data_IF_396047717715
#
_entry.id   IF_396047717715
#
_cell.length_a   1.000
_cell.length_b   1.000
_cell.length_c   1.000
_cell.angle_alpha   90.00
_cell.angle_beta   90.00
_cell.angle_gamma   90.00
#
_symmetry.space_group_name_H-M   'P 1'
#
loop_
_entity.id
_entity.type
_entity.pdbx_description
1 polymer ?
#
# COMPACT_ATOMS: atom_id res chain seq x y z
N UNK A 1 -5.00 -11.48 -12.39
CA UNK A 1 -3.58 -11.31 -12.48
C UNK A 1 -2.90 -10.19 -11.25
N UNK A 2 -1.28 -11.15 -11.75
CA UNK A 2 -0.57 -9.37 -10.75
C UNK A 2 0.26 -9.16 -11.14
N UNK A 3 0.55 -7.77 -11.29
CA UNK A 3 1.69 -7.17 -11.64
C UNK A 3 2.61 -6.52 -10.49
N UNK A 4 3.34 -6.74 -10.13
CA UNK A 4 4.82 -6.53 -9.38
C UNK A 4 5.51 -5.48 -9.32
N UNK A 5 5.14 -4.22 -8.73
CA UNK A 5 6.02 -3.37 -9.00
C UNK A 5 7.05 -3.11 -7.72
N UNK A 6 8.52 -3.27 -8.01
CA UNK A 6 9.40 -2.68 -6.96
C UNK A 6 9.21 -1.77 -6.13
N UNK A 7 8.80 -1.48 -4.62
CA UNK A 7 9.02 -0.86 -3.68
C UNK A 7 9.53 0.79 -4.04
N UNK A 8 11.12 0.09 -4.14
CA UNK A 8 11.89 1.42 -4.23
C UNK A 8 11.16 2.21 -5.54
N UNK A 9 11.12 1.62 -6.81
CA UNK A 9 10.78 2.34 -7.94
C UNK A 9 9.27 3.23 -7.59
N UNK A 10 8.61 2.74 -7.32
CA UNK A 10 7.37 3.34 -6.65
C UNK A 10 7.55 4.64 -5.16
N UNK A 11 8.38 4.16 -4.45
CA UNK A 11 9.22 4.93 -3.65
C UNK A 11 9.59 6.53 -4.36
N UNK A 12 10.20 6.60 -5.18
CA UNK A 12 10.96 7.56 -5.71
C UNK A 12 9.89 8.23 -6.99
N UNK A 13 8.58 7.60 -7.36
CA UNK A 13 8.05 7.79 -8.49
C UNK A 13 8.47 7.39 -9.83
N UNK A 14 9.60 6.13 -9.62
CA UNK A 14 10.05 5.86 -11.10
C UNK A 14 9.01 4.82 -11.58
N UNK A 15 9.11 4.53 -13.25
CA UNK A 15 8.45 3.32 -13.33
C UNK A 15 7.41 3.07 -13.38
N UNK A 16 6.41 4.36 -13.04
CA UNK A 16 5.26 4.30 -12.55
C UNK A 16 4.32 4.46 -13.69
N UNK A 17 3.28 3.49 -14.12
CA UNK A 17 2.58 3.68 -15.55
C UNK A 17 2.08 5.39 -15.26
N UNK A 18 1.41 5.87 -16.85
CA UNK A 18 1.10 6.89 -16.61
C UNK A 18 -0.67 6.73 -17.32
N UNK A 19 -0.83 5.91 -16.63
CA UNK A 19 -2.60 5.30 -16.26
C UNK A 19 -3.07 4.87 -15.41
N UNK A 20 -4.14 4.40 -15.43
CA UNK A 20 -5.04 4.55 -13.75
C UNK A 20 -4.86 3.23 -13.60
N UNK A 21 -4.11 2.67 -12.91
CA UNK A 21 -4.06 0.91 -12.43
C UNK A 21 -5.20 0.07 -12.42
N UNK A 22 -6.06 0.53 -12.21
CA UNK A 22 -8.02 0.08 -12.13
C UNK A 22 -8.59 -0.18 -13.56
N UNK A 23 -8.17 1.11 -14.32
CA UNK A 23 -8.95 1.01 -15.49
C UNK A 23 -8.37 1.74 -17.18
N UNK A 24 -7.19 1.24 -16.80
CA UNK A 24 -6.16 1.90 -17.98
C UNK A 24 -6.18 2.82 -18.47
N UNK A 25 -7.28 4.22 -17.97
CA UNK A 25 -7.61 5.38 -18.47
C UNK A 25 -6.50 6.56 -18.03
N UNK A 26 -6.07 7.37 -18.91
CA UNK A 26 -5.36 8.70 -18.58
C UNK A 26 -5.46 9.03 -17.23
N UNK A 27 -4.86 9.33 -16.39
CA UNK A 27 -4.50 10.33 -15.30
C UNK A 27 -5.44 11.61 -15.55
N UNK A 28 -6.50 11.98 -15.03
CA UNK A 28 -7.10 13.19 -14.30
C UNK A 28 -6.69 13.51 -12.95
N UNK A 29 -5.94 13.10 -12.33
CA UNK A 29 -5.37 13.09 -10.92
C UNK A 29 -3.99 12.48 -10.63
N UNK A 30 -2.92 13.36 -9.94
CA UNK A 30 -2.18 12.37 -9.39
C UNK A 30 -2.22 12.84 -8.44
N UNK A 31 -1.87 11.79 -7.16
CA UNK A 31 -2.01 11.85 -5.52
C UNK A 31 -0.84 11.08 -5.24
N UNK A 32 -0.51 11.47 -3.79
CA UNK A 32 0.52 10.36 -2.98
C UNK A 32 -0.51 9.40 -2.03
N UNK A 33 0.36 8.25 -2.45
CA UNK A 33 -0.72 7.49 -2.07
C UNK A 33 0.25 6.46 -1.11
N UNK A 34 -0.30 6.23 -0.03
CA UNK A 34 0.14 5.30 1.35
C UNK A 34 -0.09 3.98 0.97
N UNK A 35 0.65 2.62 0.61
CA UNK A 35 0.44 1.53 0.56
C UNK A 35 0.70 1.12 1.76
N UNK A 36 -0.12 -0.13 2.18
CA UNK A 36 -0.04 -0.71 3.36
C UNK A 36 0.39 -2.09 3.15
N UNK A 37 1.15 -2.96 3.65
CA UNK A 37 1.09 -4.62 4.18
C UNK A 37 -0.63 -4.98 4.79
N UNK A 38 -0.72 -6.57 3.96
CA UNK A 38 -1.50 -6.87 4.66
C UNK A 38 -1.71 -7.21 6.13
N UNK A 39 -2.22 -7.28 6.84
CA UNK A 39 -1.87 -8.04 8.79
C UNK A 39 -1.41 -9.38 8.34
N UNK A 40 -0.66 -9.73 9.61
CA UNK A 40 -0.69 -10.97 9.14
C UNK A 40 -1.68 -12.01 9.81
N UNK A 41 -2.46 -13.05 9.22
CA UNK A 41 -3.43 -13.46 9.81
C UNK A 41 -3.18 -14.05 11.11
N UNK A 42 -2.19 -14.26 11.52
CA UNK A 42 -2.24 -14.46 13.31
C UNK A 42 -2.21 -13.07 14.17
N UNK A 43 -1.91 -12.63 13.49
CA UNK A 43 -2.65 -10.64 14.42
C UNK A 43 -3.90 -10.58 14.80
N UNK A 44 -5.04 -11.62 14.24
CA UNK A 44 -6.32 -11.56 14.49
C UNK A 44 -6.37 -12.41 15.95
N UNK A 45 -5.36 -13.36 16.35
CA UNK A 45 -5.59 -14.18 17.32
C UNK A 45 -5.64 -13.25 18.35
N UNK A 46 -5.01 -12.11 18.31
CA UNK A 46 -4.75 -11.17 19.54
C UNK A 46 -6.09 -10.30 20.09
N UNK A 47 -7.06 -10.18 19.35
CA UNK A 47 -8.53 -9.55 19.45
C UNK A 47 -9.01 -9.92 20.31
N UNK A 48 -9.12 -11.45 21.26
CA UNK A 48 -9.72 -11.65 22.23
C UNK A 48 -8.61 -11.26 23.70
N UNK A 49 -7.77 -11.16 23.41
CA UNK A 49 -6.76 -10.51 24.80
C UNK A 49 -6.85 -9.26 24.84
N UNK A 50 -7.20 -8.44 23.78
CA UNK A 50 -7.82 -6.95 23.57
C UNK A 50 -7.32 -5.83 22.49
N UNK A 51 -8.40 -5.46 22.08
CA UNK A 51 -8.29 -4.58 20.67
C UNK A 51 -7.32 -3.66 20.45
N UNK A 52 -6.75 -2.62 21.86
CA UNK A 52 -5.32 -2.26 21.70
C UNK A 52 -4.09 -3.08 21.23
N UNK A 53 -4.11 -4.25 22.00
CA UNK A 53 -3.09 -5.26 21.41
C UNK A 53 -2.86 -5.43 20.23
N UNK A 54 -3.93 -5.68 19.84
CA UNK A 54 -4.26 -5.68 18.47
C UNK A 54 -3.95 -4.98 17.41
N UNK A 55 -4.45 -3.62 17.60
CA UNK A 55 -4.04 -2.25 17.30
C UNK A 55 -2.42 -2.09 16.92
N UNK A 56 -1.92 -2.32 18.13
CA UNK A 56 -0.41 -1.74 18.66
C UNK A 56 0.72 -2.69 17.51
N UNK A 57 -0.31 -4.24 17.57
CA UNK A 57 0.87 -5.11 17.07
C UNK A 57 0.83 -4.97 15.47
N UNK A 58 -0.55 -4.65 15.15
CA UNK A 58 -0.67 -3.65 14.02
C UNK A 58 -0.20 -2.92 13.15
N UNK A 59 0.35 -2.16 13.92
CA UNK A 59 0.49 -1.07 14.05
C UNK A 59 2.37 -1.06 13.48
N UNK A 60 3.07 -1.89 14.28
CA UNK A 60 4.27 -2.37 14.57
C UNK A 60 4.68 -3.01 13.16
N UNK A 61 3.49 -3.94 13.07
CA UNK A 61 4.11 -5.36 11.78
C UNK A 61 3.97 -4.34 10.20
N UNK A 62 2.99 -3.87 10.08
CA UNK A 62 2.73 -3.18 8.77
C UNK A 62 4.09 -2.73 7.90
N UNK A 63 3.99 -3.20 7.08
CA UNK A 63 5.21 -2.32 6.14
C UNK A 63 4.66 -1.16 5.43
N UNK A 64 4.95 -0.32 4.70
CA UNK A 64 4.33 1.12 4.33
C UNK A 64 5.53 1.33 3.20
N UNK A 65 4.85 1.61 1.95
CA UNK A 65 5.66 2.02 1.00
C UNK A 65 4.49 3.58 0.57
N UNK A 66 5.16 4.50 0.50
CA UNK A 66 4.65 5.97 0.29
C UNK A 66 5.18 6.12 -1.34
N UNK A 67 4.06 6.17 -2.09
CA UNK A 67 4.65 6.57 -3.14
C UNK A 67 4.06 7.97 -3.67
N UNK A 68 4.86 9.04 -4.05
CA UNK A 68 4.84 10.30 -4.40
C UNK A 68 3.63 10.70 -5.30
N UNK A 69 3.61 10.05 -6.28
CA UNK A 69 2.96 10.57 -7.59
C UNK A 69 1.94 8.98 -7.61
N UNK A 70 1.29 8.83 -8.09
CA UNK A 70 -0.04 7.78 -8.44
C UNK A 70 -0.93 8.36 -9.02
N UNK A 71 -1.22 7.50 -9.88
CA UNK A 71 -2.10 8.28 -11.61
C UNK A 71 -3.42 7.30 -11.23
N UNK A 72 -4.61 8.08 -10.60
CA UNK A 72 -5.88 8.20 -11.00
C UNK A 72 -7.06 8.54 -12.31
N UNK A 73 -8.09 8.12 -12.59
CA UNK A 73 -8.37 8.34 -14.11
C UNK A 73 -9.65 9.10 -13.10
N UNK A 74 -10.85 10.13 -13.94
CA UNK A 74 -11.71 11.05 -13.05
C UNK A 74 -12.68 9.57 -12.66
N UNK A 75 -13.21 8.58 -13.44
CA UNK A 75 -13.47 7.60 -12.38
C UNK A 75 -13.46 7.22 -11.47
N UNK A 76 -12.15 6.51 -10.95
CA UNK A 76 -11.77 6.63 -9.72
C UNK A 76 -12.18 8.07 -8.83
N UNK A 77 -11.91 9.03 -8.96
CA UNK A 77 -11.92 10.40 -8.57
C UNK A 77 -13.53 10.32 -8.24
N UNK A 78 -14.32 10.39 -9.10
CA UNK A 78 -15.80 10.23 -8.99
C UNK A 78 -16.54 9.36 -7.58
N UNK A 79 -16.17 8.13 -8.16
CA UNK A 79 -16.43 6.91 -7.65
C UNK A 79 -15.72 7.19 -5.87
N UNK A 80 -14.77 7.57 -6.16
CA UNK A 80 -13.78 7.85 -4.44
C UNK A 80 -15.00 9.47 -4.02
N UNK A 81 -14.95 10.73 -4.53
CA UNK A 81 -15.93 11.43 -4.22
C UNK A 81 -17.50 10.94 -3.80
N UNK A 82 -18.03 10.36 -4.39
CA UNK A 82 -19.29 9.90 -3.96
C UNK A 82 -19.26 8.44 -2.84
N UNK A 83 -18.76 7.74 -3.07
CA UNK A 83 -17.86 6.77 -1.72
C UNK A 83 -18.21 7.50 -0.08
N UNK A 84 -17.22 8.91 -0.41
CA UNK A 84 -16.96 9.27 0.90
C UNK A 84 -18.04 10.33 1.61
N UNK A 85 -18.71 11.02 0.48
CA UNK A 85 -20.16 11.90 0.68
C UNK A 85 -21.04 10.59 1.52
N UNK A 86 -21.34 9.37 0.93
CA UNK A 86 -22.08 8.72 1.20
C UNK A 86 -22.19 7.68 2.52
N UNK A 87 -21.38 7.44 2.66
CA UNK A 87 -20.84 6.43 3.66
C UNK A 87 -19.85 7.97 4.87
N UNK A 88 -19.96 9.12 4.49
CA UNK A 88 -19.56 10.17 5.62
C UNK A 88 -20.48 10.50 6.26
N UNK A 89 -22.09 11.02 5.30
CA UNK A 89 -23.42 10.81 5.80
C UNK A 89 -23.76 9.63 6.51
N UNK A 90 -23.74 8.56 6.03
CA UNK A 90 -23.83 7.46 7.42
C UNK A 90 -23.17 7.42 7.98
N UNK A 91 -22.14 7.62 8.40
CA UNK A 91 -21.37 8.00 9.73
C UNK A 91 -21.83 9.17 10.51
N UNK A 92 -22.12 10.30 9.98
CA UNK A 92 -22.20 11.31 10.70
C UNK A 92 -24.06 11.32 11.12
N UNK A 93 -24.82 10.41 10.55
CA UNK A 93 -26.44 10.19 10.79
C UNK A 93 -26.34 9.10 12.26
N UNK A 94 -25.67 7.91 12.29
CA UNK A 94 -25.00 7.07 12.85
C UNK A 94 -24.64 7.82 14.81
N UNK A 95 -23.42 8.83 14.33
CA UNK A 95 -23.35 9.67 15.50
C UNK A 95 -24.08 10.83 15.85
N UNK A 96 -25.26 11.19 15.40
CA UNK A 96 -26.77 12.12 15.27
C UNK A 96 -27.40 11.02 15.99
N UNK A 97 -27.74 10.27 15.77
CA UNK A 97 -28.74 9.21 16.46
C UNK A 97 -29.05 9.49 17.86
N UNK A 98 -28.04 9.03 18.69
CA UNK A 98 -27.18 8.97 20.20
C UNK A 98 -27.86 10.23 20.88
N UNK A 99 -27.49 11.29 20.25
CA UNK A 99 -27.21 12.98 20.47
C UNK A 99 -29.02 12.94 20.65
N UNK A 100 -29.36 12.79 19.31
CA UNK A 100 -31.01 13.36 19.27
C UNK A 100 -32.18 12.07 20.05
N UNK A 101 -31.62 11.21 20.66
CA UNK A 101 -32.49 10.00 21.43
C UNK A 101 -32.38 10.36 22.75
N UNK A 102 -30.99 11.38 23.14
CA UNK A 102 -30.85 11.95 24.58
C UNK A 102 -31.44 13.18 25.01
N UNK A 103 -31.45 14.26 23.95
CA UNK A 103 -31.95 15.34 24.00
C UNK A 103 -33.73 15.18 23.46
N UNK A 104 -34.31 14.05 23.17
CA UNK A 104 -36.00 13.84 22.68
C UNK A 104 -36.19 12.89 24.19
N UNK A 105 -35.40 12.45 25.18
CA UNK A 105 -35.93 11.73 26.03
C UNK A 105 -36.71 10.46 25.57
N UNK A 106 -35.89 9.59 24.84
CA UNK A 106 -36.74 8.39 23.93
C UNK A 106 -37.01 7.28 25.59
N UNK A 107 -37.86 6.89 25.36
CA UNK A 107 -37.99 6.24 26.20
C UNK A 107 -37.07 4.62 26.69
N UNK A 108 -36.71 4.34 28.12
CA UNK A 108 -35.75 2.85 28.18
C UNK A 108 -35.96 1.79 27.03
N UNK A 109 -36.96 1.41 26.72
CA UNK A 109 -37.58 0.06 25.72
C UNK A 109 -36.57 0.17 24.54
N UNK A 110 -36.64 1.77 24.07
CA UNK A 110 -36.38 1.68 22.47
C UNK A 110 -34.99 2.37 22.63
N UNK A 111 -34.24 2.94 23.62
CA UNK A 111 -33.00 3.24 23.50
C UNK A 111 -31.63 2.33 23.30
N UNK A 112 -32.37 0.96 23.84
CA UNK A 112 -31.01 -0.25 23.32
C UNK A 112 -30.73 -0.72 21.95
N UNK A 113 -32.30 -0.75 21.80
CA UNK A 113 -32.01 -0.96 20.28
C UNK A 113 -31.75 0.03 18.70
N UNK A 114 -32.10 1.59 19.60
CA UNK A 114 -31.55 2.98 18.59
C UNK A 114 -29.97 2.54 18.75
N UNK A 115 -29.48 2.65 20.09
CA UNK A 115 -28.22 2.83 19.99
C UNK A 115 -27.36 1.83 19.16
N UNK A 116 -27.85 0.53 19.44
CA UNK A 116 -27.29 -1.08 18.54
C UNK A 116 -27.17 -0.70 16.67
N UNK A 117 -28.43 0.20 16.57
CA UNK A 117 -28.79 0.40 15.47
C UNK A 117 -27.64 1.57 14.71
N UNK A 118 -27.68 2.73 16.01
CA UNK A 118 -26.39 3.72 15.84
C UNK A 118 -24.90 3.11 15.42
N UNK A 119 -24.80 2.40 16.57
CA UNK A 119 -23.30 1.68 16.50
C UNK A 119 -23.31 1.23 15.18
N UNK A 120 -23.63 -0.08 14.24
CA UNK A 120 -23.92 -0.36 13.17
C UNK A 120 -24.06 0.11 11.99
N UNK A 121 -24.79 1.37 12.44
CA UNK A 121 -24.68 2.28 11.11
C UNK A 121 -23.14 3.14 10.91
N UNK A 122 -22.34 3.51 12.41
CA UNK A 122 -21.36 4.00 12.24
C UNK A 122 -20.21 2.66 11.33
N UNK A 123 -20.39 1.84 12.17
CA UNK A 123 -19.15 1.02 11.89
C UNK A 123 -19.59 0.44 10.07
N UNK A 124 -20.63 0.50 9.58
CA UNK A 124 -20.88 0.36 7.88
C UNK A 124 -20.56 2.02 7.07
N UNK A 125 -20.48 3.10 8.05
CA UNK A 125 -20.45 3.89 7.42
C UNK A 125 -18.88 4.03 7.50
N UNK A 126 -17.93 3.40 8.37
CA UNK A 126 -16.10 3.42 8.77
C UNK A 126 -15.88 2.90 7.52
N UNK A 127 -16.18 1.14 7.36
CA UNK A 127 -16.19 0.37 6.43
C UNK A 127 -15.50 1.09 5.01
N UNK A 128 -17.19 1.65 4.88
CA UNK A 128 -16.84 2.49 3.42
C UNK A 128 -16.04 3.50 3.65
N UNK A 129 -16.28 3.93 4.22
CA UNK A 129 -14.65 5.58 4.28
C UNK A 129 -13.51 4.20 3.85
N UNK A 130 -13.14 3.67 4.89
CA UNK A 130 -12.07 3.15 4.80
C UNK A 130 -11.82 2.63 3.18
N UNK A 131 -12.90 1.63 2.57
CA UNK A 131 -12.80 1.47 1.17
C UNK A 131 -12.71 2.45 0.47
N UNK A 132 -13.44 3.33 0.60
CA UNK A 132 -12.95 4.75 -0.35
C UNK A 132 -11.56 5.26 -0.07
N UNK A 133 -10.16 4.85 0.83
CA UNK A 133 -9.13 5.08 0.43
C UNK A 133 -7.94 4.79 -0.67
N UNK A 134 -7.25 6.15 -1.35
CA UNK A 134 -6.73 5.41 -2.71
C UNK A 134 -6.29 4.50 -2.67
N UNK A 135 -5.14 4.08 -1.80
CA UNK A 135 -4.67 2.64 -1.71
C UNK A 135 -5.56 1.60 -1.89
N UNK A 136 -6.72 1.33 -1.85
CA UNK A 136 -7.98 0.41 -1.88
C UNK A 136 -8.74 0.82 -3.29
N UNK A 137 -8.61 1.89 -3.74
CA UNK A 137 -9.00 1.89 -5.17
C UNK A 137 -8.14 1.92 -6.01
N UNK A 138 -7.12 1.75 -5.84
CA UNK A 138 -5.57 1.68 -6.25
C UNK A 138 -5.56 -0.18 -6.51
N UNK A 139 -5.74 -1.02 -5.83
CA UNK A 139 -5.80 -2.34 -5.70
C UNK A 139 -4.71 -2.88 -5.90
N UNK A 140 -3.84 -2.05 -4.86
CA UNK A 140 -2.58 -2.45 -4.97
C UNK A 140 -1.84 -2.57 -3.37
N UNK A 141 -1.26 -3.43 -2.76
CA UNK A 141 -0.82 -3.98 -1.53
C UNK A 141 1.04 -3.98 -1.53
N UNK A 142 1.29 -3.57 -0.49
CA UNK A 142 2.79 -3.89 -0.44
C UNK A 142 2.71 -5.54 -0.07
N UNK A 143 3.92 -5.78 -0.27
CA UNK A 143 3.98 -7.44 -0.19
C UNK A 143 4.44 -7.11 1.61
N UNK A 144 4.77 -8.83 2.62
CA UNK A 144 5.18 -8.74 3.49
C UNK A 144 6.19 -8.00 3.83
N UNK A 145 7.21 -8.60 3.16
CA UNK A 145 8.75 -8.04 2.37
C UNK A 145 8.83 -6.82 2.52
N UNK A 146 8.20 -5.90 1.98
CA UNK A 146 8.52 -4.72 1.87
C UNK A 146 8.98 -4.32 0.56
N UNK A 147 9.34 -5.88 -0.07
CA UNK A 147 9.81 -5.29 -1.08
C UNK A 147 9.09 -4.68 -2.97
N UNK A 148 7.88 -5.65 -2.91
CA UNK A 148 6.97 -5.03 -3.83
C UNK A 148 5.60 -4.33 -3.72
N UNK A 149 5.27 -3.69 -4.15
CA UNK A 149 3.79 -3.58 -4.45
C UNK A 149 3.07 -4.50 -5.39
N UNK A 150 1.92 -5.31 -4.96
CA UNK A 150 1.32 -6.20 -5.64
C UNK A 150 0.39 -5.14 -6.25
N UNK A 151 -0.12 -5.09 -7.19
CA UNK A 151 -1.31 -4.08 -7.95
C UNK A 151 -2.19 -5.51 -8.44
N UNK A 152 -3.08 -5.88 -8.16
CA UNK A 152 -4.46 -6.95 -7.87
C UNK A 152 -5.17 -6.75 -9.18
N UNK A 153 -4.92 -7.58 -10.36
CA UNK A 153 -6.51 -6.91 -11.60
C UNK A 153 -6.06 -5.64 -12.12
N UNK A 154 -4.83 -5.52 -12.79
CA UNK A 154 -4.47 -4.34 -12.85
C UNK A 154 -5.39 -4.39 -14.28
N UNK A 155 -5.30 -2.88 -15.08
CA UNK A 155 -6.12 -3.07 -16.16
C UNK A 155 -4.97 -3.54 -17.47
N UNK A 156 -4.86 -4.04 -18.61
CA UNK A 156 -4.05 -4.63 -19.59
C UNK A 156 -2.97 -3.41 -20.04
N UNK A 157 -3.69 -1.72 -19.96
CA UNK A 157 -2.94 -1.22 -20.53
C UNK A 157 -1.73 -0.83 -19.72
N UNK A 158 -2.16 -0.11 -18.12
CA UNK A 158 -0.92 -0.55 -17.39
C UNK A 158 -0.17 -1.38 -17.18
N UNK A 159 -0.77 -2.70 -16.87
CA UNK A 159 0.96 -3.35 -17.33
C UNK A 159 0.95 -3.73 -18.63
N UNK A 160 0.64 -3.27 -19.31
CA UNK A 160 1.78 -3.20 -20.65
C UNK A 160 2.61 -1.92 -20.87
N UNK A 161 2.18 -0.57 -20.24
CA UNK A 161 3.11 0.44 -19.61
C UNK A 161 4.30 -0.10 -18.76
N UNK A 162 4.11 -0.63 -18.11
CA UNK A 162 5.16 -1.32 -16.29
C UNK A 162 5.60 -1.89 -17.49
N UNK A 163 5.78 -3.03 -17.90
CA UNK A 163 6.22 -4.20 -18.93
C UNK A 163 7.20 -2.94 -19.60
N UNK A 164 6.57 -2.77 -20.21
CA UNK A 164 7.66 -1.89 -21.46
C UNK A 164 8.49 -1.01 -20.42
N UNK A 165 8.15 0.06 -19.21
CA UNK A 165 8.59 0.60 -18.67
C UNK A 165 10.19 -0.40 -18.10
N UNK A 166 9.37 -1.82 -17.63
CA UNK A 166 10.83 -2.36 -17.10
C UNK A 166 11.66 -3.42 -18.19
N UNK A 167 11.05 -2.94 -19.47
CA UNK A 167 12.06 -3.68 -20.62
C UNK A 167 13.22 -2.63 -21.04
N UNK A 168 12.79 -1.34 -20.62
CA UNK A 168 13.93 -0.17 -20.77
C UNK A 168 15.07 -0.09 -19.68
N UNK A 169 14.61 -0.06 -18.75
CA UNK A 169 15.60 -0.39 -17.56
C UNK A 169 16.14 -1.59 -17.73
N UNK A 170 15.60 -2.56 -17.94
CA UNK A 170 16.91 -3.26 -18.48
C UNK A 170 17.96 -3.30 -18.84
N UNK A 171 17.52 -3.15 -20.44
CA UNK A 171 18.45 -2.19 -21.64
C UNK A 171 19.13 -1.19 -20.94
N UNK A 172 18.96 -0.30 -20.22
CA UNK A 172 19.91 0.88 -19.68
C UNK A 172 20.84 0.04 -18.65
N UNK A 173 20.30 -0.79 -17.89
CA UNK A 173 21.37 -2.04 -17.16
C UNK A 173 22.54 -2.65 -18.18
N UNK A 174 23.63 -1.77 -18.75
CA UNK A 174 24.78 -2.72 -18.70
C UNK A 174 25.56 -3.00 -17.76
N UNK A 175 25.85 -3.86 -17.66
CA UNK A 175 26.66 -4.47 -16.17
C UNK A 175 27.72 -3.96 -16.53
N UNK A 176 28.52 -3.16 -16.12
CA UNK A 176 29.79 -2.58 -15.87
C UNK A 176 30.69 -3.86 -16.65
N UNK A 177 31.53 -3.43 -17.93
CA UNK A 177 32.20 -4.95 -18.43
C UNK A 177 32.93 -5.10 -16.87
N UNK A 178 32.75 -6.62 -17.05
CA UNK A 178 34.03 -7.18 -15.75
C UNK A 178 35.13 -7.01 -15.62
N UNK A 179 35.74 -6.16 -15.05
CA UNK A 179 37.27 -5.69 -15.16
C UNK A 179 38.07 -7.01 -15.90
N UNK A 180 38.38 -6.74 -16.78
CA UNK A 180 39.42 -7.93 -17.75
C UNK A 180 40.28 -8.30 -16.61
N UNK A 181 40.01 -9.10 -16.77
CA UNK A 181 40.91 -10.06 -15.45
C UNK A 181 42.64 -9.82 -15.94
N UNK A 182 43.05 -9.40 -14.54
CA UNK A 182 44.49 -8.50 -15.07
C UNK A 182 45.09 -10.03 -14.65
N UNK A 183 46.10 -9.93 -15.97
CA UNK A 183 47.07 -11.28 -16.47
C UNK A 183 47.76 -11.34 -15.18
N UNK A 184 47.49 -13.03 -14.79
CA UNK A 184 48.10 -12.67 -13.46
C UNK A 184 49.78 -12.32 -13.38
N UNK A 185 49.74 -11.14 -12.87
CA UNK A 185 51.46 -10.80 -12.85
C UNK A 185 51.98 -12.31 -12.65
N UNK A 186 53.10 -12.30 -13.73
CA UNK A 186 54.51 -12.88 -13.23
C UNK A 186 55.08 -13.28 -12.35
N UNK A 187 54.60 -14.59 -11.47
CA UNK A 187 55.19 -14.90 -10.14
C UNK A 187 56.56 -13.86 -9.72
N UNK A 188 56.91 -13.58 -8.89
CA UNK A 188 57.64 -12.64 -8.12
C UNK A 188 58.41 -13.47 -7.97
N UNK A 189 60.26 -13.64 -8.34
CA UNK A 189 60.70 -14.55 -8.08
C UNK A 189 61.29 -14.93 -6.65
N UNK A 190 60.86 -15.97 -6.49
CA UNK A 190 61.14 -16.28 -4.60
C UNK A 190 62.73 -16.06 -4.23
N UNK A 191 62.38 -15.10 -3.72
CA UNK A 191 63.73 -14.49 -2.75
C UNK A 191 64.15 -15.49 -1.71
N UNK A 192 65.10 -16.30 -1.89
CA UNK A 192 65.91 -16.42 -0.87
C UNK A 192 66.55 -16.07 0.18
N UNK A 193 66.74 -16.33 1.36
CA UNK A 193 67.21 -15.63 2.64
C UNK A 193 67.00 -15.09 3.61
N UNK A 194 66.13 -15.73 4.39
CA UNK A 194 66.17 -15.41 6.04
C UNK A 194 67.29 -16.20 7.02
N UNK A 195 68.00 -15.34 7.13
CA UNK A 195 69.28 -15.95 7.91
C UNK A 195 68.87 -15.37 9.33
N UNK A 196 68.48 -15.89 10.27
CA UNK A 196 67.90 -15.13 11.91
C UNK A 196 69.54 -15.14 12.44
N UNK A 197 70.10 -13.95 13.04
CA UNK A 197 70.87 -13.94 14.28
C UNK A 197 70.51 -14.27 15.13
N UNK A 198 71.41 -14.72 16.12
CA UNK A 198 71.27 -15.52 17.55
C UNK A 198 71.14 -14.39 18.61
#
# INVERSE_FOLDING_TARGET
MQTLIPASWAAVGHGIPNVCSRHGLPPTLRARTRFESAPAGWTYALIPLGLLVFLIVRATTRQVVDAPVWHYCGRCRTRRRRQRLWFGLLTAVGFAVPVAAVALNVGEPALPLLLAAALITVIVGYIGLVRARWEVIAQARVTRDGQWIAVRDPAPEFDAEFTAAMTAAHQQYVPPAAPAAQPAGTAAPAGTGWTSPR
#
